data_IF_100020387754
#
_entry.id   IF_100020387754
#
_cell.length_a   1.000
_cell.length_b   1.000
_cell.length_c   1.000
_cell.angle_alpha   90.00
_cell.angle_beta   90.00
_cell.angle_gamma   90.00
#
_symmetry.space_group_name_H-M   'P 1'
#
loop_
_entity.id
_entity.type
_entity.pdbx_description
1 polymer ?
#
# COMPACT_ATOMS: atom_id res chain seq x y z
N UNK A 1 -21.33 64.77 36.81
CA UNK A 1 -20.19 66.11 36.92
C UNK A 1 -20.46 67.57 36.91
N UNK A 2 -20.81 68.21 38.02
CA UNK A 2 -20.79 69.67 37.59
C UNK A 2 -19.72 70.70 36.91
N UNK A 3 -19.98 70.95 36.31
CA UNK A 3 -18.37 71.69 35.74
C UNK A 3 -18.61 73.35 36.22
N UNK A 4 -17.46 73.71 36.59
CA UNK A 4 -17.77 74.57 36.91
C UNK A 4 -16.68 75.91 36.50
N UNK A 5 -17.02 76.79 35.30
CA UNK A 5 -16.60 77.56 34.25
C UNK A 5 -16.14 79.30 35.15
N UNK A 6 -15.12 79.85 34.47
CA UNK A 6 -14.88 80.87 34.95
C UNK A 6 -15.67 81.97 34.69
N UNK A 7 -16.37 82.00 33.51
CA UNK A 7 -17.32 83.22 33.27
C UNK A 7 -18.74 82.30 32.18
N UNK A 8 -19.53 82.86 31.56
CA UNK A 8 -20.48 82.43 30.99
C UNK A 8 -20.59 82.25 29.62
N UNK A 9 -19.23 82.57 28.76
CA UNK A 9 -18.45 82.50 27.35
C UNK A 9 -18.33 81.32 27.73
N UNK A 10 -17.23 80.56 28.42
CA UNK A 10 -16.49 80.17 27.81
C UNK A 10 -18.08 78.76 28.89
N UNK A 11 -18.48 78.63 29.54
CA UNK A 11 -20.03 77.82 29.61
C UNK A 11 -20.63 77.32 28.21
N UNK A 12 -21.01 78.48 27.76
CA UNK A 12 -21.63 78.21 26.40
C UNK A 12 -21.05 77.60 25.47
N UNK A 13 -19.77 77.91 25.30
CA UNK A 13 -18.84 77.53 24.35
C UNK A 13 -18.25 76.06 24.78
N UNK A 14 -18.49 75.21 26.00
CA UNK A 14 -18.45 73.86 26.13
C UNK A 14 -19.87 73.06 26.35
N UNK A 15 -20.90 73.74 26.67
CA UNK A 15 -22.06 73.26 26.31
C UNK A 15 -22.63 73.47 24.57
N UNK A 16 -22.05 74.11 24.12
CA UNK A 16 -21.93 73.97 22.56
C UNK A 16 -21.65 72.72 21.74
N UNK A 17 -19.91 73.09 22.16
CA UNK A 17 -18.82 71.91 21.87
C UNK A 17 -19.97 70.52 22.22
N UNK A 18 -19.96 70.08 23.54
CA UNK A 18 -21.22 68.99 24.29
C UNK A 18 -22.09 68.54 23.39
N UNK A 19 -22.73 69.86 22.83
CA UNK A 19 -23.91 69.59 22.10
C UNK A 19 -23.80 69.41 20.68
N UNK A 20 -22.65 69.85 19.66
CA UNK A 20 -22.46 69.30 19.06
C UNK A 20 -21.78 68.13 18.38
N UNK A 21 -20.88 67.44 20.01
CA UNK A 21 -20.52 65.81 20.10
C UNK A 21 -21.74 64.84 20.30
N UNK A 22 -22.20 65.23 20.94
CA UNK A 22 -23.76 64.66 21.36
C UNK A 22 -24.43 64.57 19.89
N UNK A 23 -24.56 65.45 19.18
CA UNK A 23 -25.21 65.29 17.78
C UNK A 23 -24.45 64.57 17.01
N UNK A 24 -22.80 64.00 17.14
CA UNK A 24 -22.63 63.15 16.38
C UNK A 24 -22.08 62.17 16.67
N UNK A 25 -22.75 61.89 18.15
CA UNK A 25 -22.67 60.04 17.95
C UNK A 25 -21.56 59.95 18.96
N UNK A 26 -20.59 60.99 19.21
CA UNK A 26 -19.13 60.70 19.87
C UNK A 26 -19.28 60.86 21.63
N UNK A 27 -20.21 61.17 22.00
CA UNK A 27 -20.32 61.51 23.35
C UNK A 27 -20.63 60.05 24.34
N UNK A 28 -20.78 58.96 23.71
CA UNK A 28 -20.60 57.72 24.25
C UNK A 28 -19.24 57.13 25.04
N UNK A 29 -18.35 58.17 24.42
CA UNK A 29 -17.35 58.06 24.72
C UNK A 29 -16.38 58.92 25.94
N UNK A 30 -17.46 59.95 26.27
CA UNK A 30 -17.12 60.70 27.56
C UNK A 30 -18.33 59.82 28.74
N UNK A 31 -18.75 59.13 28.69
CA UNK A 31 -19.55 58.11 29.53
C UNK A 31 -18.72 57.21 30.45
N UNK A 32 -17.75 56.66 29.66
CA UNK A 32 -16.61 56.12 29.65
C UNK A 32 -16.13 56.13 31.45
N UNK A 33 -16.30 55.33 31.93
CA UNK A 33 -15.20 55.26 33.29
C UNK A 33 -13.80 55.12 33.00
N UNK A 34 -12.94 55.80 33.73
CA UNK A 34 -11.80 55.02 33.52
C UNK A 34 -11.44 53.64 33.71
N UNK A 35 -12.06 52.99 34.33
CA UNK A 35 -12.02 51.34 34.43
C UNK A 35 -12.54 51.48 32.91
N UNK A 36 -13.68 51.84 32.41
CA UNK A 36 -13.66 51.37 30.67
C UNK A 36 -12.58 51.30 29.88
N UNK A 37 -11.71 52.34 29.94
CA UNK A 37 -11.23 53.33 29.28
C UNK A 37 -9.55 51.83 29.43
N UNK A 38 -9.85 51.91 30.66
CA UNK A 38 -8.33 50.97 31.09
C UNK A 38 -8.52 49.17 30.07
N UNK A 39 -9.81 48.78 30.50
CA UNK A 39 -10.40 47.53 29.81
C UNK A 39 -10.14 47.99 28.38
N UNK A 40 -10.61 48.91 28.01
CA UNK A 40 -10.66 49.14 26.50
C UNK A 40 -9.44 49.80 25.49
N UNK A 41 -8.74 49.38 26.25
CA UNK A 41 -7.46 49.86 25.91
C UNK A 41 -6.25 48.59 26.55
N UNK A 42 -6.73 48.23 27.15
CA UNK A 42 -6.00 46.25 27.80
C UNK A 42 -6.39 45.47 26.30
N UNK A 43 -7.90 45.17 26.31
CA UNK A 43 -8.28 44.60 25.16
C UNK A 43 -7.63 44.55 23.36
N UNK A 44 -7.55 46.46 23.53
CA UNK A 44 -6.82 47.05 22.16
C UNK A 44 -5.47 46.18 22.14
N UNK A 45 -4.59 46.21 23.01
CA UNK A 45 -3.55 45.80 23.19
C UNK A 45 -3.22 43.92 23.00
N UNK A 46 -4.26 43.15 23.55
CA UNK A 46 -4.37 42.06 23.60
C UNK A 46 -4.70 41.64 21.96
N UNK A 47 -5.71 42.51 21.57
CA UNK A 47 -5.98 42.14 19.89
C UNK A 47 -5.04 42.34 18.72
N UNK A 48 -3.66 43.20 19.41
CA UNK A 48 -2.84 43.57 18.31
C UNK A 48 -3.47 43.93 17.21
N UNK A 49 -4.09 45.24 17.46
CA UNK A 49 -4.44 46.11 15.98
C UNK A 49 -5.88 45.45 15.46
N UNK A 50 -6.38 44.17 15.74
CA UNK A 50 -7.33 43.78 15.38
C UNK A 50 -8.71 43.77 15.77
N UNK A 51 -10.00 44.57 15.19
CA UNK A 51 -10.78 45.31 15.83
C UNK A 51 -11.97 44.05 16.92
N UNK A 52 -11.57 44.59 17.88
CA UNK A 52 -11.87 44.50 19.47
C UNK A 52 -13.52 43.69 19.06
N UNK A 53 -13.95 44.20 18.45
CA UNK A 53 -15.64 43.53 18.73
C UNK A 53 -15.61 42.67 17.60
N UNK A 54 -14.69 42.50 16.41
CA UNK A 54 -14.39 41.08 15.89
C UNK A 54 -13.57 40.24 16.74
N UNK A 55 -12.96 40.20 16.95
CA UNK A 55 -12.11 39.38 17.96
C UNK A 55 -12.97 38.63 18.98
N UNK A 56 -13.81 39.46 19.66
CA UNK A 56 -14.83 38.75 20.29
C UNK A 56 -15.97 37.62 20.13
N UNK A 57 -16.54 38.19 18.94
CA UNK A 57 -17.45 37.41 17.71
C UNK A 57 -16.11 36.26 17.39
N UNK A 58 -15.40 36.34 17.23
CA UNK A 58 -14.91 35.06 16.91
C UNK A 58 -14.84 34.11 18.01
N UNK A 59 -13.98 35.07 19.05
CA UNK A 59 -14.03 34.22 20.31
C UNK A 59 -15.11 33.52 21.07
N UNK A 60 -16.80 34.08 20.77
CA UNK A 60 -17.92 33.79 21.34
C UNK A 60 -18.11 32.56 20.49
N UNK A 61 -17.81 32.65 19.14
CA UNK A 61 -18.14 31.26 17.77
C UNK A 61 -17.10 30.44 18.34
N UNK A 62 -16.09 30.38 18.74
CA UNK A 62 -15.03 29.32 19.04
C UNK A 62 -15.46 28.78 20.27
N UNK A 63 -15.77 30.08 21.22
CA UNK A 63 -16.33 29.12 22.84
C UNK A 63 -17.57 28.12 22.70
N UNK A 64 -18.32 28.61 21.61
CA UNK A 64 -19.75 27.62 21.63
C UNK A 64 -19.26 26.53 20.75
N UNK A 65 -18.17 26.86 20.06
CA UNK A 65 -17.96 25.40 18.68
C UNK A 65 -17.34 24.46 19.92
N UNK A 66 -16.52 24.70 21.35
CA UNK A 66 -16.17 23.82 21.74
C UNK A 66 -16.33 23.65 22.97
N UNK A 67 -17.62 24.13 23.49
CA UNK A 67 -18.07 23.79 24.54
C UNK A 67 -17.06 24.73 25.75
N UNK A 68 -16.65 25.64 25.32
CA UNK A 68 -15.89 26.69 26.48
C UNK A 68 -14.51 26.40 26.48
N UNK A 69 -13.77 25.14 25.68
CA UNK A 69 -12.32 24.78 25.72
C UNK A 69 -11.90 25.08 24.46
N UNK A 70 -11.74 26.59 24.49
CA UNK A 70 -11.39 27.44 23.20
C UNK A 70 -9.57 27.06 23.02
N UNK A 71 -8.93 27.38 24.78
CA UNK A 71 -7.34 26.98 24.55
C UNK A 71 -6.83 25.15 24.46
N UNK A 72 -7.30 24.46 24.65
CA UNK A 72 -7.45 22.79 24.52
C UNK A 72 -7.96 22.48 23.31
N UNK A 73 -8.75 23.12 22.28
CA UNK A 73 -9.11 23.17 20.54
C UNK A 73 -7.91 23.67 20.37
N UNK A 74 -7.51 25.16 20.63
CA UNK A 74 -6.60 25.95 19.89
C UNK A 74 -5.07 24.99 19.41
N UNK A 75 -4.49 24.21 20.74
CA UNK A 75 -3.63 23.45 21.23
C UNK A 75 -3.54 21.92 20.43
N UNK A 76 -5.01 21.22 20.35
CA UNK A 76 -4.97 20.67 19.96
C UNK A 76 -5.00 20.36 18.32
N UNK A 77 -5.39 21.68 17.69
CA UNK A 77 -5.13 21.84 16.65
C UNK A 77 -4.10 22.55 16.10
N UNK A 78 -3.11 23.12 16.82
CA UNK A 78 -1.89 23.43 16.64
C UNK A 78 -1.16 22.25 16.84
N UNK A 79 -0.78 20.99 17.31
CA UNK A 79 -0.43 19.82 17.68
C UNK A 79 -0.61 19.63 16.27
N UNK A 80 -1.70 19.35 15.95
CA UNK A 80 -2.15 18.37 14.85
C UNK A 80 -1.97 19.10 13.24
N UNK A 81 -1.87 20.60 13.64
CA UNK A 81 -1.66 20.77 12.36
C UNK A 81 -0.83 22.20 12.42
N UNK A 82 0.40 21.84 13.67
CA UNK A 82 1.59 22.34 13.70
C UNK A 82 2.48 22.85 12.31
N UNK A 83 2.82 23.61 11.67
CA UNK A 83 3.83 23.67 10.58
C UNK A 83 4.76 22.76 11.05
N UNK A 84 4.84 21.79 9.25
CA UNK A 84 6.20 20.96 9.82
C UNK A 84 7.53 21.62 9.78
N UNK A 85 8.64 21.37 11.10
CA UNK A 85 9.37 22.31 11.26
C UNK A 85 10.38 22.08 10.71
N UNK A 86 10.48 20.76 10.26
CA UNK A 86 11.39 20.23 9.51
C UNK A 86 11.28 19.88 7.97
N UNK A 87 11.30 20.67 6.82
CA UNK A 87 11.40 20.27 5.65
C UNK A 87 12.31 19.54 5.37
N UNK A 88 11.77 18.10 5.15
CA UNK A 88 13.10 16.73 4.32
C UNK A 88 12.30 16.61 3.04
N UNK A 89 13.49 15.99 2.49
CA UNK A 89 13.30 16.17 1.01
C UNK A 89 12.55 14.34 0.31
N UNK A 90 11.94 14.21 0.24
CA UNK A 90 11.55 12.85 -0.58
C UNK A 90 12.65 12.31 -0.73
N UNK A 91 13.87 12.12 -1.06
CA UNK A 91 15.07 11.02 -0.94
C UNK A 91 15.47 10.67 0.35
N UNK A 92 15.57 11.23 1.01
CA UNK A 92 15.99 11.49 2.90
C UNK A 92 14.86 10.54 3.02
N UNK A 93 13.38 10.91 3.02
CA UNK A 93 12.37 10.30 3.59
C UNK A 93 12.35 8.56 3.27
N UNK A 94 12.65 8.40 1.85
CA UNK A 94 13.04 6.83 1.07
C UNK A 94 13.97 6.48 1.30
N UNK A 95 14.83 6.76 1.90
CA UNK A 95 16.68 6.46 2.29
C UNK A 95 16.16 5.64 3.84
N UNK A 96 15.04 6.62 4.96
CA UNK A 96 15.49 6.59 5.79
C UNK A 96 14.22 5.22 5.89
N UNK A 97 12.95 4.96 5.51
CA UNK A 97 12.23 4.26 5.36
C UNK A 97 12.73 3.03 5.04
N UNK A 98 13.08 2.84 3.87
CA UNK A 98 14.16 1.68 3.85
C UNK A 98 15.71 0.79 4.52
N UNK A 99 16.04 1.80 5.17
CA UNK A 99 16.68 1.27 6.53
C UNK A 99 15.80 0.94 7.33
N UNK A 100 15.30 1.49 8.08
CA UNK A 100 14.20 0.70 8.86
C UNK A 100 13.75 -0.57 8.25
N UNK A 101 12.95 -0.34 7.17
CA UNK A 101 12.69 -1.70 6.95
C UNK A 101 13.61 -2.73 6.27
N UNK A 102 14.77 -2.53 6.20
CA UNK A 102 15.67 -3.33 6.57
C UNK A 102 16.38 -3.70 7.75
N UNK A 103 16.54 -3.19 8.55
CA UNK A 103 16.89 -3.49 9.94
C UNK A 103 15.64 -4.12 10.60
N UNK A 104 14.20 -4.18 10.33
CA UNK A 104 13.53 -5.35 10.82
C UNK A 104 13.38 -6.45 10.03
N UNK A 105 14.45 -6.48 9.59
CA UNK A 105 14.67 -8.33 8.73
C UNK A 105 13.73 -8.65 7.33
N UNK A 106 12.68 -7.19 7.37
CA UNK A 106 12.18 -7.01 5.90
C UNK A 106 13.11 -7.43 3.91
N UNK A 107 13.31 -8.18 3.90
CA UNK A 107 14.04 -8.26 2.82
C UNK A 107 13.24 -7.09 1.86
N UNK A 108 13.66 -6.58 1.21
CA UNK A 108 12.74 -5.47 0.24
C UNK A 108 12.72 -5.84 -1.26
N UNK A 109 12.47 -6.83 -1.64
CA UNK A 109 12.09 -7.21 -3.18
C UNK A 109 12.72 -6.35 -4.48
N UNK A 110 13.47 -7.16 -5.72
CA UNK A 110 13.86 -6.38 -6.02
C UNK A 110 13.14 -4.85 -6.82
N UNK A 111 11.78 -5.51 -7.20
CA UNK A 111 10.88 -4.73 -7.88
C UNK A 111 10.67 -3.48 -7.00
N UNK A 112 10.55 -3.49 -5.43
CA UNK A 112 10.51 -2.84 -4.94
C UNK A 112 11.55 -1.58 -4.50
N UNK A 113 12.39 -1.96 -4.60
CA UNK A 113 13.80 -1.28 -4.71
C UNK A 113 13.50 -0.62 -6.00
N UNK A 114 13.41 -1.10 -6.89
CA UNK A 114 13.32 -0.25 -8.53
C UNK A 114 12.02 1.00 -8.46
N UNK A 115 10.86 0.49 -7.47
CA UNK A 115 9.95 1.67 -7.80
C UNK A 115 10.35 2.98 -6.62
N UNK A 116 11.69 2.64 -5.60
CA UNK A 116 11.46 3.59 -4.54
C UNK A 116 12.81 4.45 -5.42
N UNK A 117 13.52 3.46 -6.32
CA UNK A 117 14.41 4.61 -6.96
C UNK A 117 14.03 5.00 -7.90
N UNK A 118 12.89 5.12 -9.07
CA UNK A 118 11.82 5.55 -9.66
C UNK A 118 11.32 7.19 -8.67
N UNK A 119 10.82 6.66 -7.66
CA UNK A 119 10.33 7.84 -7.38
C UNK A 119 11.09 8.68 -6.57
N UNK A 120 12.48 8.33 -6.24
CA UNK A 120 13.88 8.78 -5.69
C UNK A 120 14.59 9.87 -6.74
N UNK A 121 14.28 9.37 -8.03
CA UNK A 121 15.06 10.06 -9.61
C UNK A 121 14.15 11.02 -9.70
N UNK A 122 12.78 10.76 -9.39
CA UNK A 122 11.62 12.12 -10.43
C UNK A 122 11.45 13.13 -9.23
N UNK A 123 11.36 12.57 -8.04
CA UNK A 123 10.34 13.40 -7.08
C UNK A 123 11.77 13.53 -5.48
N UNK A 124 12.82 13.32 -5.74
CA UNK A 124 13.32 13.13 -4.75
C UNK A 124 14.04 14.64 -4.03
N UNK A 125 14.01 15.56 -4.93
CA UNK A 125 14.69 16.91 -4.75
C UNK A 125 13.31 17.72 -4.10
N UNK A 126 12.21 17.29 -4.32
CA UNK A 126 10.93 17.95 -3.77
C UNK A 126 10.65 17.72 -1.86
N UNK A 127 10.72 18.76 -1.17
CA UNK A 127 10.21 18.46 0.35
C UNK A 127 8.58 17.55 0.05
N UNK A 128 8.95 16.84 1.31
CA UNK A 128 7.93 16.12 1.46
C UNK A 128 6.42 16.29 1.24
N UNK A 129 6.56 17.88 2.13
CA UNK A 129 5.34 18.58 1.97
C UNK A 129 4.93 19.80 1.15
N UNK A 130 5.53 19.41 -0.04
CA UNK A 130 5.44 20.47 -1.23
C UNK A 130 4.78 19.45 -2.10
N UNK A 131 4.96 18.18 -2.41
CA UNK A 131 4.03 17.64 -3.38
C UNK A 131 2.95 16.84 -3.10
N UNK A 132 1.98 17.30 -3.92
CA UNK A 132 0.91 17.43 -3.89
C UNK A 132 0.55 15.96 -4.86
N UNK A 133 -0.79 16.22 -4.32
CA UNK A 133 -1.84 14.47 -5.02
C UNK A 133 -1.69 15.02 -6.71
N UNK A 134 -1.87 15.90 -7.10
CA UNK A 134 -1.75 16.09 -9.07
C UNK A 134 -0.50 15.89 -9.47
N UNK A 135 0.45 16.36 -8.79
CA UNK A 135 2.38 15.78 -9.09
C UNK A 135 2.26 14.21 -8.93
N UNK A 136 1.58 14.10 -8.04
CA UNK A 136 2.10 12.09 -7.86
C UNK A 136 0.68 11.74 -8.96
N UNK A 137 -0.31 12.24 -8.60
CA UNK A 137 -1.24 11.41 -10.21
C UNK A 137 -0.39 11.63 -11.35
N UNK A 138 -0.07 12.68 -11.71
CA UNK A 138 0.79 12.89 -13.28
C UNK A 138 2.48 11.92 -13.44
N UNK A 139 2.77 11.58 -11.92
CA UNK A 139 4.04 10.27 -11.91
C UNK A 139 3.50 8.99 -12.06
N UNK A 140 1.94 9.12 -11.23
CA UNK A 140 1.72 7.36 -11.53
C UNK A 140 1.53 7.31 -13.09
N UNK A 141 0.73 8.52 -14.24
CA UNK A 141 0.32 8.05 -15.71
C UNK A 141 1.64 7.44 -16.25
N UNK A 142 2.47 7.86 -16.01
CA UNK A 142 3.84 7.63 -16.40
C UNK A 142 3.28 6.53 -16.90
N UNK A 143 2.87 5.45 -15.83
CA UNK A 143 2.95 3.97 -16.52
C UNK A 143 1.56 3.98 -16.74
N UNK A 144 1.21 3.19 -18.24
CA UNK A 144 0.04 2.73 -19.03
C UNK A 144 -0.36 1.71 -18.14
N UNK A 145 0.26 0.78 -17.51
CA UNK A 145 -0.05 -0.42 -16.78
C UNK A 145 -0.80 -0.23 -15.63
N UNK A 146 -2.21 -0.49 -15.59
CA UNK A 146 -2.70 -0.28 -14.51
C UNK A 146 -2.33 -1.02 -13.08
N UNK A 147 -2.13 -2.23 -13.04
CA UNK A 147 -1.23 -3.23 -12.07
C UNK A 147 -0.30 -2.50 -11.88
N UNK A 148 0.61 -1.67 -12.12
CA UNK A 148 2.10 -1.21 -12.41
C UNK A 148 1.95 -0.02 -11.69
N UNK A 149 1.03 0.83 -12.21
CA UNK A 149 0.26 2.11 -11.70
C UNK A 149 -0.15 2.03 -10.54
N UNK A 150 -1.30 0.78 -10.06
CA UNK A 150 -1.75 1.00 -8.51
C UNK A 150 -0.38 0.03 -7.48
N UNK A 151 0.28 -0.36 -7.87
CA UNK A 151 1.47 -0.36 -7.32
C UNK A 151 2.66 0.00 -6.67
N UNK A 152 3.43 1.35 -7.88
CA UNK A 152 3.51 2.51 -7.18
C UNK A 152 3.18 2.90 -6.51
N UNK A 153 1.20 3.73 -6.81
CA UNK A 153 0.18 3.58 -5.54
C UNK A 153 0.48 3.26 -4.20
N UNK A 154 0.56 2.49 -3.93
CA UNK A 154 0.97 1.45 -2.80
C UNK A 154 2.16 1.75 -2.65
N UNK A 155 2.90 2.32 -3.08
CA UNK A 155 4.70 2.45 -2.39
C UNK A 155 4.50 3.68 -2.39
N UNK A 156 4.09 4.72 -3.24
CA UNK A 156 3.98 6.20 -2.73
C UNK A 156 3.15 5.98 -0.96
N UNK A 157 1.93 5.92 -1.35
CA UNK A 157 0.99 5.81 -0.31
C UNK A 157 1.58 5.15 0.97
N UNK A 158 2.34 3.98 1.11
CA UNK A 158 3.29 3.76 2.32
C UNK A 158 4.53 4.65 2.56
N UNK A 159 5.42 5.40 1.67
CA UNK A 159 6.20 6.23 2.06
C UNK A 159 5.44 7.72 2.49
N UNK A 160 4.49 8.35 2.59
CA UNK A 160 3.77 9.16 2.36
C UNK A 160 3.20 9.10 4.51
N UNK A 161 2.44 7.85 4.22
CA UNK A 161 2.22 7.50 5.86
C UNK A 161 3.11 7.43 7.01
N UNK A 162 4.01 7.08 5.85
CA UNK A 162 5.57 6.49 6.92
C UNK A 162 6.02 7.86 7.43
N UNK A 163 5.90 8.80 6.48
CA UNK A 163 6.99 10.67 6.88
C UNK A 163 5.86 11.34 7.71
N UNK A 164 4.43 10.66 7.56
CA UNK A 164 3.34 11.52 8.72
C UNK A 164 3.45 11.03 10.31
N UNK A 165 4.06 9.66 10.23
CA UNK A 165 4.04 8.90 11.45
C UNK A 165 5.58 9.05 11.97
N UNK A 166 6.59 9.73 11.04
CA UNK A 166 7.94 10.52 11.72
C UNK A 166 7.62 12.28 11.78
N UNK A 167 6.05 12.64 11.79
CA UNK A 167 5.78 14.38 11.47
C UNK A 167 7.01 15.05 10.66
N UNK A 168 7.27 14.40 9.68
CA UNK A 168 7.75 15.24 8.27
C UNK A 168 6.50 15.56 7.55
N UNK A 169 5.12 15.03 7.77
CA UNK A 169 3.86 15.78 7.00
C UNK A 169 3.00 16.07 8.70
N UNK A 170 1.65 16.59 8.37
CA UNK A 170 0.70 16.69 9.45
C UNK A 170 0.31 15.27 9.71
N UNK A 171 -0.16 15.17 11.02
CA UNK A 171 -0.21 14.21 11.48
C UNK A 171 -1.96 13.66 11.54
N UNK A 172 -2.56 14.50 10.93
CA UNK A 172 -3.84 14.37 11.36
C UNK A 172 -4.02 14.57 9.75
N UNK A 173 -5.39 13.81 9.21
CA UNK A 173 -5.89 13.97 7.77
C UNK A 173 -5.38 12.58 6.80
N UNK A 174 -5.64 12.79 5.45
CA UNK A 174 -5.22 11.86 4.19
C UNK A 174 -3.52 12.80 3.56
N UNK A 175 -2.99 12.00 3.65
CA UNK A 175 -1.70 12.13 3.00
C UNK A 175 -1.78 12.53 1.16
N UNK A 176 -1.11 13.27 0.61
CA UNK A 176 -1.38 13.21 -0.78
C UNK A 176 -1.37 12.73 -1.37
N UNK A 177 -0.48 11.42 -1.31
CA UNK A 177 -0.55 9.96 -1.83
C UNK A 177 -1.57 9.26 -1.58
N UNK A 178 -2.61 9.60 -0.81
CA UNK A 178 -3.57 9.12 0.10
C UNK A 178 -4.82 9.21 -1.12
N UNK A 179 -4.63 10.69 -1.00
CA UNK A 179 -5.66 11.74 -2.46
C UNK A 179 -5.30 11.29 -3.81
N UNK A 180 -4.10 10.43 -4.11
CA UNK A 180 -4.37 10.04 -6.00
C UNK A 180 -5.43 9.16 -6.03
N UNK A 181 -5.72 8.85 -7.26
CA UNK A 181 -6.53 7.78 -8.10
C UNK A 181 -6.04 7.01 -8.12
N UNK A 182 -6.80 5.46 -8.05
CA UNK A 182 -6.20 4.60 -8.29
C UNK A 182 -6.94 4.24 -9.68
N UNK A 183 -5.73 3.33 -10.72
CA UNK A 183 -6.41 2.78 -11.69
C UNK A 183 -7.23 1.75 -11.69
N UNK A 184 -8.24 1.08 -12.74
CA UNK A 184 -8.84 0.54 -13.38
C UNK A 184 -8.16 -0.20 -13.17
N UNK A 185 -8.10 -1.98 -12.69
CA UNK A 185 -7.70 -2.94 -12.75
C UNK A 185 -8.22 -3.85 -14.27
N UNK A 186 -8.42 -4.10 -15.06
CA UNK A 186 -9.11 -5.27 -15.60
C UNK A 186 -9.29 -6.46 -14.78
N UNK A 187 -10.02 -7.55 -15.02
CA UNK A 187 -9.81 -8.66 -13.79
C UNK A 187 -8.94 -9.78 -14.46
N UNK A 188 -7.92 -10.12 -14.11
CA UNK A 188 -7.00 -10.89 -14.25
C UNK A 188 -7.44 -12.38 -15.18
N UNK A 189 -6.85 -12.42 -15.99
CA UNK A 189 -7.29 -13.41 -16.83
C UNK A 189 -6.34 -14.41 -16.07
N UNK A 190 -6.66 -15.60 -16.35
CA UNK A 190 -6.20 -16.81 -15.62
C UNK A 190 -5.78 -17.96 -16.58
N UNK A 191 -4.71 -17.85 -16.72
CA UNK A 191 -3.68 -18.77 -17.54
C UNK A 191 -3.54 -20.01 -17.35
N UNK A 192 -4.16 -20.90 -17.67
CA UNK A 192 -3.93 -22.08 -17.77
C UNK A 192 -3.37 -22.77 -19.01
N UNK A 193 -3.06 -24.55 -18.69
CA UNK A 193 -3.00 -24.74 -19.47
C UNK A 193 -3.94 -26.29 -19.43
N UNK A 194 -3.56 -27.34 -20.92
CA UNK A 194 -4.62 -27.98 -21.40
C UNK A 194 -3.74 -29.68 -20.81
N UNK A 195 -4.10 -30.44 -20.43
CA UNK A 195 -3.88 -32.01 -20.47
C UNK A 195 -2.70 -32.25 -21.13
N UNK A 196 -3.00 -32.08 -22.34
CA UNK A 196 -2.20 -32.67 -23.73
C UNK A 196 -0.96 -31.67 -23.36
N UNK A 197 -1.17 -30.25 -23.55
CA UNK A 197 0.18 -29.55 -23.33
C UNK A 197 0.84 -29.94 -21.95
N UNK A 198 0.48 -30.22 -21.13
CA UNK A 198 0.55 -30.75 -19.86
C UNK A 198 1.90 -31.78 -19.96
N UNK A 199 1.42 -32.92 -20.85
CA UNK A 199 2.07 -34.26 -21.31
C UNK A 199 2.90 -33.61 -22.26
N UNK A 200 3.41 -33.20 -22.91
CA UNK A 200 4.21 -32.45 -24.07
C UNK A 200 5.04 -31.94 -23.44
N UNK A 201 4.82 -30.64 -22.29
CA UNK A 201 5.89 -30.31 -21.88
C UNK A 201 6.88 -30.91 -20.32
N UNK A 202 6.22 -31.80 -20.21
CA UNK A 202 6.90 -32.99 -19.22
C UNK A 202 7.99 -33.93 -20.18
N UNK A 203 7.27 -34.77 -21.25
CA UNK A 203 8.40 -34.64 -22.24
C UNK A 203 9.13 -34.48 -22.88
N UNK A 204 8.81 -33.28 -23.50
CA UNK A 204 9.95 -31.85 -23.96
C UNK A 204 11.26 -32.08 -22.85
N UNK A 205 10.53 -32.16 -21.34
CA UNK A 205 11.57 -31.36 -20.39
C UNK A 205 12.81 -32.88 -20.01
N UNK A 206 11.60 -33.78 -19.64
CA UNK A 206 12.71 -34.98 -19.33
C UNK A 206 13.71 -35.24 -20.85
N UNK A 207 13.53 -34.83 -22.09
CA UNK A 207 14.36 -35.77 -23.29
C UNK A 207 15.55 -34.04 -23.11
N UNK A 208 15.44 -33.03 -23.12
CA UNK A 208 15.91 -31.84 -23.45
C UNK A 208 16.57 -30.98 -22.35
N UNK A 209 15.66 -31.01 -20.99
CA UNK A 209 16.53 -30.27 -20.14
C UNK A 209 15.97 -31.58 -18.71
N UNK A 210 16.35 -32.27 -18.76
CA UNK A 210 16.11 -32.85 -17.33
C UNK A 210 16.55 -32.48 -16.28
N UNK A 211 17.45 -31.42 -16.06
CA UNK A 211 17.70 -31.00 -14.65
C UNK A 211 16.72 -29.81 -14.39
N UNK A 212 15.43 -29.68 -14.90
CA UNK A 212 14.46 -28.66 -14.74
C UNK A 212 13.11 -29.88 -13.76
N UNK A 213 13.37 -30.76 -14.63
CA UNK A 213 11.74 -31.99 -14.45
C UNK A 213 11.60 -31.69 -13.46
N UNK A 214 12.52 -31.94 -12.20
CA UNK A 214 11.81 -31.98 -10.81
C UNK A 214 10.89 -30.69 -10.46
N UNK A 215 11.73 -29.56 -10.66
CA UNK A 215 10.85 -28.22 -10.71
C UNK A 215 9.43 -27.81 -11.25
N UNK A 216 9.45 -28.79 -12.25
CA UNK A 216 8.04 -28.62 -13.52
C UNK A 216 7.06 -29.70 -12.72
N UNK A 217 7.67 -31.26 -12.17
CA UNK A 217 6.69 -31.94 -11.61
C UNK A 217 6.37 -31.08 -10.63
N UNK A 218 7.29 -31.07 -9.54
CA UNK A 218 6.11 -29.94 -8.22
C UNK A 218 5.27 -28.36 -8.34
N UNK A 219 5.92 -28.14 -9.46
CA UNK A 219 4.83 -26.93 -9.95
C UNK A 219 3.70 -27.25 -10.58
N UNK A 220 3.60 -28.15 -11.32
CA UNK A 220 2.06 -28.63 -11.72
C UNK A 220 1.52 -29.64 -11.10
N UNK A 221 2.49 -30.75 -10.54
CA UNK A 221 0.99 -31.60 -9.76
C UNK A 221 1.14 -31.15 -8.28
N UNK A 222 2.08 -30.00 -7.69
CA UNK A 222 1.69 -29.82 -5.51
C UNK A 222 1.12 -28.29 -5.94
N UNK A 223 1.32 -27.62 -6.85
CA UNK A 223 0.83 -26.03 -7.44
C UNK A 223 1.67 -25.22 -6.46
N UNK A 224 3.43 -25.25 -6.41
CA UNK A 224 3.93 -24.63 -5.74
C UNK A 224 3.86 -23.14 -6.48
N UNK A 225 4.29 -22.08 -5.42
CA UNK A 225 4.61 -20.92 -5.91
C UNK A 225 6.06 -20.86 -6.90
N UNK A 226 6.27 -19.95 -7.20
CA UNK A 226 7.51 -19.73 -8.06
C UNK A 226 8.78 -19.53 -7.10
N UNK A 227 8.53 -18.91 -6.00
CA UNK A 227 9.74 -18.72 -4.86
C UNK A 227 9.68 -20.02 -4.18
N UNK A 228 8.64 -20.76 -3.93
CA UNK A 228 8.62 -21.94 -3.07
C UNK A 228 9.39 -22.99 -3.93
N UNK A 229 9.33 -23.15 -5.51
CA UNK A 229 9.87 -24.36 -6.01
C UNK A 229 11.20 -24.17 -6.07
N UNK A 230 11.91 -22.87 -5.84
CA UNK A 230 13.34 -22.56 -5.66
C UNK A 230 13.83 -22.40 -4.51
N UNK A 231 13.17 -22.63 -3.55
CA UNK A 231 14.07 -23.36 -2.49
C UNK A 231 13.40 -24.29 -1.66
N UNK A 232 13.01 -25.25 -2.73
CA UNK A 232 12.70 -27.01 -2.22
C UNK A 232 14.15 -27.58 -2.86
N UNK A 233 14.22 -28.74 -1.84
CA UNK A 233 15.71 -29.65 -2.15
C UNK A 233 14.57 -31.23 -1.96
N UNK A 234 15.42 -32.13 -2.34
CA UNK A 234 15.17 -33.44 -2.71
C UNK A 234 14.99 -33.30 -1.07
N UNK A 235 15.42 -33.45 -0.04
CA UNK A 235 15.56 -33.66 1.29
C UNK A 235 13.67 -33.12 1.61
N UNK A 236 13.24 -32.78 0.84
CA UNK A 236 11.75 -31.98 1.39
C UNK A 236 10.70 -33.09 0.95
N UNK A 237 10.93 -33.90 0.14
CA UNK A 237 10.35 -35.23 -0.70
C UNK A 237 10.50 -36.58 -0.03
N UNK A 238 9.17 -36.68 0.26
CA UNK A 238 9.24 -37.96 1.16
C UNK A 238 8.36 -38.77 -0.03
N UNK A 239 8.98 -39.61 -0.94
CA UNK A 239 7.92 -40.80 -1.70
C UNK A 239 7.55 -41.62 -1.18
N UNK A 240 8.08 -42.18 -0.24
CA UNK A 240 7.65 -43.75 0.76
C UNK A 240 6.28 -42.99 1.55
N UNK A 241 6.22 -41.53 2.06
CA UNK A 241 5.21 -41.26 2.66
C UNK A 241 4.20 -40.18 1.64
N UNK A 242 4.87 -40.06 0.57
CA UNK A 242 4.00 -39.51 -0.88
C UNK A 242 3.76 -37.79 -0.39
N UNK A 243 4.45 -37.64 0.09
CA UNK A 243 4.46 -35.77 0.89
C UNK A 243 5.67 -35.37 0.07
N UNK A 244 5.44 -34.09 -0.38
CA UNK A 244 6.37 -32.81 -0.21
C UNK A 244 5.67 -31.57 0.56
N UNK A 245 7.36 -31.49 1.63
CA UNK A 245 7.25 -30.34 2.31
C UNK A 245 7.41 -28.89 2.52
N UNK A 246 6.76 -28.08 2.03
CA UNK A 246 7.05 -26.46 1.45
C UNK A 246 7.27 -25.89 3.13
N UNK A 247 8.07 -25.11 3.66
CA UNK A 247 8.70 -24.94 4.34
C UNK A 247 8.45 -23.23 4.76
N UNK A 248 9.22 -22.74 3.42
CA UNK A 248 9.23 -21.44 2.97
C UNK A 248 7.80 -20.86 2.04
N UNK A 249 7.75 -19.46 2.67
CA UNK A 249 6.18 -19.07 2.78
C UNK A 249 6.46 -17.57 1.62
N UNK A 250 5.44 -16.94 1.30
CA UNK A 250 5.33 -15.62 0.51
C UNK A 250 6.11 -14.74 1.51
N UNK A 251 7.64 -14.07 1.38
CA UNK A 251 7.82 -13.00 2.25
C UNK A 251 7.93 -13.33 3.78
N UNK A 252 8.71 -14.23 3.71
CA UNK A 252 9.47 -14.83 4.77
C UNK A 252 8.90 -15.40 6.07
N UNK A 253 7.07 -15.66 6.16
CA UNK A 253 6.36 -16.52 6.63
C UNK A 253 6.52 -17.60 6.20
N UNK A 254 7.04 -18.33 7.42
CA UNK A 254 6.58 -19.81 7.36
C UNK A 254 5.09 -20.43 7.53
N UNK A 255 5.41 -20.73 5.66
CA UNK A 255 4.27 -21.50 5.31
C UNK A 255 4.69 -23.08 5.64
N UNK A 256 4.61 -23.41 6.72
CA UNK A 256 4.59 -25.08 7.14
C UNK A 256 3.38 -25.81 6.29
N UNK A 257 3.42 -26.57 5.59
CA UNK A 257 2.25 -27.46 4.68
C UNK A 257 3.03 -28.85 4.30
N UNK A 258 2.31 -29.98 4.31
CA UNK A 258 2.28 -31.34 3.65
C UNK A 258 1.74 -30.93 2.43
N UNK A 259 2.03 -31.59 1.42
CA UNK A 259 1.54 -31.23 -0.04
C UNK A 259 1.83 -33.10 -0.18
N UNK A 260 0.70 -33.28 -0.92
CA UNK A 260 0.47 -34.87 -1.21
C UNK A 260 0.97 -35.50 -2.64
N UNK A 261 1.66 -35.77 -2.65
CA UNK A 261 2.17 -36.52 -3.95
C UNK A 261 1.14 -37.86 -4.50
N UNK A 262 0.43 -36.83 -6.13
CA UNK A 262 -0.23 -38.48 -6.53
C UNK A 262 0.71 -39.20 -7.13
N UNK A 263 0.05 -40.35 -7.88
CA UNK A 263 1.05 -41.21 -8.35
C UNK A 263 1.68 -40.69 -9.43
N UNK A 264 1.20 -40.10 -10.32
CA UNK A 264 1.71 -39.74 -11.60
C UNK A 264 2.91 -38.68 -11.26
N UNK A 265 3.23 -37.70 -9.96
CA UNK A 265 3.81 -37.20 -9.76
C UNK A 265 5.25 -38.08 -9.25
N UNK A 266 4.85 -39.30 -8.46
CA UNK A 266 5.85 -39.98 -8.11
C UNK A 266 6.71 -41.00 -9.58
N UNK A 267 5.90 -40.98 -10.04
CA UNK A 267 6.90 -41.37 -11.59
C UNK A 267 7.23 -40.50 -12.27
N UNK A 268 7.34 -39.89 -12.23
CA UNK A 268 7.71 -38.58 -12.86
C UNK A 268 9.05 -37.94 -12.12
N UNK A 269 8.91 -38.31 -10.70
CA UNK A 269 10.27 -37.99 -10.15
C UNK A 269 11.18 -39.08 -9.66
N UNK A 270 10.73 -40.00 -10.20
CA UNK A 270 11.46 -41.06 -9.65
C UNK A 270 12.40 -41.36 -11.72
N UNK A 271 12.05 -40.67 -12.93
CA UNK A 271 12.50 -40.30 -14.46
C UNK A 271 13.37 -39.19 -13.84
N UNK A 272 14.01 -38.34 -12.70
CA UNK A 272 14.36 -37.49 -12.74
C UNK A 272 15.91 -37.92 -12.33
N UNK A 273 17.24 -37.71 -13.42
CA UNK A 273 18.58 -37.74 -13.04
C UNK A 273 19.52 -37.05 -12.64
N UNK A 274 20.13 -37.85 -11.55
CA UNK A 274 21.26 -37.45 -10.71
C UNK A 274 20.84 -37.61 -9.27
N UNK A 275 21.72 -37.17 -8.53
CA UNK A 275 21.85 -37.24 -7.32
C UNK A 275 20.72 -36.98 -6.52
N UNK A 276 19.72 -37.15 -5.38
CA UNK A 276 18.65 -36.64 -5.05
C UNK A 276 18.75 -36.28 -3.71
N UNK A 277 19.67 -34.93 -3.29
CA UNK A 277 20.68 -34.35 -2.66
C UNK A 277 20.55 -32.58 -2.90
N UNK A 278 20.17 -31.77 -2.28
CA UNK A 278 20.48 -30.56 -2.36
C UNK A 278 18.83 -30.15 -3.16
N UNK A 279 19.19 -28.81 -3.70
CA UNK A 279 18.42 -28.05 -4.42
C UNK A 279 17.60 -29.00 -5.94
N UNK A 280 16.67 -29.17 -5.43
CA UNK A 280 15.92 -29.90 -7.20
C UNK A 280 15.96 -29.61 -8.40
N UNK A 281 16.28 -28.53 -8.68
CA UNK A 281 16.97 -27.87 -9.70
C UNK A 281 17.68 -26.20 -9.70
N UNK A 282 18.32 -25.86 -10.82
CA UNK A 282 18.91 -25.05 -10.84
C UNK A 282 18.13 -23.83 -10.32
N UNK A 283 18.80 -22.59 -10.65
CA UNK A 283 18.08 -21.49 -9.88
C UNK A 283 17.57 -20.62 -11.16
N UNK A 284 16.23 -20.10 -10.51
CA UNK A 284 15.20 -19.41 -11.59
C UNK A 284 14.57 -20.47 -12.55
N UNK A 285 14.36 -21.77 -11.79
CA UNK A 285 13.67 -22.99 -12.64
C UNK A 285 12.33 -22.88 -13.77
N UNK A 286 11.50 -21.98 -13.31
CA UNK A 286 10.52 -21.74 -13.76
C UNK A 286 10.71 -20.73 -14.79
N UNK A 287 11.28 -19.67 -15.03
CA UNK A 287 11.56 -18.63 -15.43
C UNK A 287 12.03 -19.54 -17.11
N UNK A 288 13.74 -20.13 -16.58
CA UNK A 288 14.29 -21.07 -17.66
C UNK A 288 13.02 -22.29 -18.28
N UNK A 289 12.11 -22.72 -17.63
CA UNK A 289 11.62 -23.87 -18.23
C UNK A 289 10.42 -22.85 -19.17
N UNK A 290 9.88 -21.80 -18.90
CA UNK A 290 8.97 -20.92 -19.92
C UNK A 290 9.67 -20.71 -20.67
N UNK A 291 11.11 -19.96 -20.88
CA UNK A 291 12.31 -19.46 -22.02
C UNK A 291 12.71 -21.03 -22.67
N UNK A 292 12.86 -22.11 -22.43
CA UNK A 292 12.84 -23.02 -22.95
C UNK A 292 11.90 -23.48 -23.88
N UNK A 293 10.53 -23.67 -23.58
CA UNK A 293 8.87 -23.65 -24.17
C UNK A 293 9.08 -23.34 -25.22
N UNK A 294 9.22 -21.82 -25.09
CA UNK A 294 9.36 -20.70 -26.10
C UNK A 294 10.10 -20.73 -27.08
N UNK A 295 11.03 -21.41 -26.93
CA UNK A 295 12.40 -21.57 -28.41
C UNK A 295 11.88 -23.14 -28.63
N UNK A 296 11.52 -23.99 -27.96
CA UNK A 296 11.50 -25.06 -28.33
C UNK A 296 10.04 -25.17 -29.69
N UNK A 297 8.75 -24.76 -29.44
CA UNK A 297 7.97 -24.63 -30.16
C UNK A 297 6.87 -23.69 -29.82
N UNK A 298 6.85 -22.51 -30.95
CA UNK A 298 5.85 -21.05 -30.91
C UNK A 298 4.81 -21.56 -30.66
N UNK A 299 3.85 -22.97 -30.31
CA UNK A 299 2.63 -23.38 -29.78
C UNK A 299 2.38 -23.68 -28.52
N UNK A 300 3.96 -23.74 -27.83
CA UNK A 300 4.10 -23.74 -26.53
C UNK A 300 3.95 -22.57 -25.87
N UNK A 301 3.23 -21.60 -25.91
CA UNK A 301 3.27 -20.80 -25.32
C UNK A 301 2.42 -21.05 -23.43
N UNK A 302 3.80 -20.64 -22.43
CA UNK A 302 3.55 -20.86 -21.09
C UNK A 302 2.79 -19.49 -20.49
N UNK A 303 1.70 -19.13 -20.10
CA UNK A 303 1.39 -18.11 -19.57
C UNK A 303 2.15 -17.91 -18.15
N UNK A 304 2.25 -16.81 -17.13
CA UNK A 304 2.10 -16.45 -16.13
C UNK A 304 1.60 -17.12 -15.23
N UNK A 305 2.64 -18.16 -14.11
CA UNK A 305 2.31 -18.72 -13.41
C UNK A 305 1.02 -19.95 -13.87
N UNK A 306 1.31 -20.59 -14.44
CA UNK A 306 0.38 -21.37 -15.55
C UNK A 306 0.32 -22.65 -14.69
N UNK A 307 1.48 -23.15 -14.48
CA UNK A 307 1.83 -24.95 -13.57
C UNK A 307 0.50 -24.30 -12.04
N UNK A 308 1.11 -23.77 -11.61
CA UNK A 308 0.06 -23.67 -10.30
C UNK A 308 -1.62 -23.42 -11.22
N UNK A 309 -1.84 -22.14 -11.34
CA UNK A 309 -3.47 -22.19 -11.93
C UNK A 309 -3.93 -23.33 -12.19
N UNK A 310 -2.98 -24.14 -13.46
CA UNK A 310 -3.67 -25.26 -13.69
C UNK A 310 -3.94 -26.50 -12.73
N UNK A 311 -2.93 -26.31 -11.43
CA UNK A 311 -2.98 -27.30 -10.48
C UNK A 311 -3.90 -27.28 -9.79
N UNK A 312 -4.57 -25.76 -9.30
CA UNK A 312 -5.54 -25.50 -8.88
C UNK A 312 -7.06 -25.71 -9.41
N UNK A 313 -6.81 -25.38 -10.43
CA UNK A 313 -7.99 -25.62 -11.58
C UNK A 313 -8.50 -26.82 -11.87
N UNK A 314 -7.36 -28.14 -12.24
CA UNK A 314 -7.51 -28.84 -11.90
C UNK A 314 -8.08 -29.41 -10.54
N UNK A 315 -7.45 -29.79 -9.90
CA UNK A 315 -7.71 -29.56 -8.57
C UNK A 315 -9.16 -29.55 -7.94
N UNK A 316 -9.45 -28.42 -7.79
CA UNK A 316 -11.01 -28.35 -7.70
C UNK A 316 -11.98 -29.50 -8.83
N UNK A 317 -11.49 -29.29 -9.69
CA UNK A 317 -12.40 -29.74 -10.92
C UNK A 317 -12.54 -31.06 -10.43
N UNK A 318 -11.34 -32.01 -10.31
CA UNK A 318 -10.99 -33.06 -10.04
C UNK A 318 -11.74 -33.75 -8.70
N UNK A 319 -11.89 -32.74 -7.50
CA UNK A 319 -12.25 -33.46 -5.71
C UNK A 319 -13.55 -32.54 -5.36
N UNK A 320 -13.32 -31.43 -6.35
CA UNK A 320 -14.61 -30.61 -5.32
C UNK A 320 -14.31 -30.27 -3.90
N UNK A 321 -13.28 -30.48 -3.95
CA UNK A 321 -13.05 -29.82 -2.27
C UNK A 321 -11.52 -28.84 -2.35
N UNK A 322 -12.79 -27.45 -2.11
CA UNK A 322 -12.24 -26.44 -2.35
C UNK A 322 -10.67 -25.66 -0.94
N UNK A 323 -11.76 -26.45 0.53
CA UNK A 323 -10.74 -25.98 1.47
C UNK A 323 -10.08 -27.10 1.36
N UNK A 324 -9.27 -28.44 1.05
CA UNK A 324 -8.16 -29.26 1.12
C UNK A 324 -7.28 -28.43 0.18
N UNK A 325 -7.77 -28.41 -1.64
CA UNK A 325 -7.23 -27.41 -2.43
C UNK A 325 -6.49 -25.98 -2.33
N UNK A 326 -7.10 -25.87 -1.01
CA UNK A 326 -6.69 -24.25 -0.48
C UNK A 326 -5.60 -24.26 0.31
N UNK A 327 -5.49 -25.55 1.40
CA UNK A 327 -4.23 -25.69 2.00
C UNK A 327 -3.16 -25.95 1.49
N UNK A 328 -3.65 -26.95 0.70
CA UNK A 328 -2.31 -27.66 -0.56
C UNK A 328 -1.90 -26.90 -1.08
N UNK A 329 -2.55 -26.00 -1.69
CA UNK A 329 -1.96 -24.42 -2.48
C UNK A 329 -1.17 -23.86 -1.73
N UNK A 330 -1.79 -23.22 -0.39
CA UNK A 330 -1.71 -22.44 0.47
C UNK A 330 -2.13 -20.91 -0.13
N UNK A 331 -3.54 -21.37 -0.55
CA UNK A 331 -4.08 -19.71 -0.54
C UNK A 331 -5.62 -19.88 0.16
N UNK A 332 -6.09 -18.72 -0.06
CA UNK A 332 -7.46 -18.79 0.46
C UNK A 332 -8.77 -19.02 -0.39
N UNK A 333 -9.30 -19.91 0.40
CA UNK A 333 -10.69 -19.96 -0.30
C UNK A 333 -11.33 -19.25 -0.94
N UNK A 334 -11.67 -18.11 -0.09
CA UNK A 334 -12.22 -16.95 -1.66
C UNK A 334 -11.38 -16.90 -2.70
N UNK A 335 -10.10 -16.82 -2.41
CA UNK A 335 -9.41 -16.44 -3.99
C UNK A 335 -9.45 -17.60 -4.96
N UNK A 336 -9.74 -19.04 -4.24
CA UNK A 336 -10.23 -20.06 -5.24
C UNK A 336 -11.40 -19.98 -5.48
N UNK A 337 -12.22 -19.96 -5.05
CA UNK A 337 -13.56 -19.62 -5.45
C UNK A 337 -13.77 -18.35 -6.42
N UNK A 338 -12.95 -17.41 -6.47
CA UNK A 338 -13.14 -16.60 -6.96
C UNK A 338 -12.49 -16.54 -8.54
N UNK A 339 -11.62 -17.54 -8.67
CA UNK A 339 -10.60 -16.93 -9.85
C UNK A 339 -10.30 -18.65 -10.28
N UNK A 340 -10.98 -19.35 -9.86
CA UNK A 340 -11.05 -21.06 -10.18
C UNK A 340 -11.45 -22.04 -10.24
N UNK A 341 -12.96 -21.41 -9.66
CA UNK A 341 -14.31 -22.58 -10.16
C UNK A 341 -14.77 -22.39 -11.45
N UNK A 342 -14.73 -23.45 -12.35
CA UNK A 342 -15.55 -24.07 -13.23
C UNK A 342 -14.67 -23.07 -15.17
N UNK A 343 -13.09 -23.35 -14.16
CA UNK A 343 -12.22 -23.52 -15.16
C UNK A 343 -12.06 -24.75 -16.22
N UNK A 344 -12.27 -25.85 -15.67
CA UNK A 344 -11.80 -27.41 -16.29
C UNK A 344 -12.88 -28.29 -16.00
N UNK A 345 -13.48 -29.02 -16.80
CA UNK A 345 -14.19 -30.33 -16.43
C UNK A 345 -13.67 -31.26 -15.77
N UNK A 346 -14.66 -31.87 -14.87
CA UNK A 346 -13.80 -33.21 -13.65
C UNK A 346 -13.28 -34.09 -14.87
N UNK A 347 -13.34 -34.30 -15.83
CA UNK A 347 -12.62 -35.52 -16.86
C UNK A 347 -11.23 -34.88 -16.85
N UNK A 348 -11.10 -33.78 -17.15
CA UNK A 348 -10.12 -33.03 -17.33
C UNK A 348 -9.09 -32.63 -16.13
N UNK A 349 -9.70 -32.51 -15.17
CA UNK A 349 -9.20 -32.91 -13.49
C UNK A 349 -8.50 -33.94 -13.26
N UNK A 350 -9.54 -34.70 -13.48
CA UNK A 350 -8.90 -36.50 -12.99
C UNK A 350 -7.78 -36.41 -14.07
N UNK A 351 -7.52 -36.52 -15.41
CA UNK A 351 -6.78 -36.53 -16.37
C UNK A 351 -5.63 -36.24 -16.16
N UNK A 352 -5.66 -34.60 -15.61
CA UNK A 352 -4.46 -34.18 -15.11
C UNK A 352 -3.37 -34.76 -14.07
N UNK A 353 -3.85 -35.28 -13.42
CA UNK A 353 -3.20 -36.14 -12.33
C UNK A 353 -3.08 -37.69 -12.56
N UNK A 354 -3.28 -38.11 -13.86
CA UNK A 354 -3.09 -39.86 -14.40
C UNK A 354 -1.81 -39.06 -15.76
N UNK A 355 -1.51 -37.60 -15.33
CA UNK A 355 -0.53 -37.89 -16.89
C UNK A 355 1.09 -38.24 -16.69
N UNK A 356 1.26 -39.71 -16.76
CA UNK A 356 2.62 -40.53 -16.42
C UNK A 356 3.28 -40.66 -18.15
N UNK A 357 5.09 -40.59 -17.83
CA UNK A 357 5.82 -40.84 -18.97
C UNK A 357 5.21 -42.12 -20.02
N UNK A 358 5.21 -41.90 -21.10
CA UNK A 358 5.09 -43.13 -22.26
C UNK A 358 6.34 -44.28 -21.65
#
# INVERSE_FOLDING_TARGET
MREKFADEGEAMTEARTKAAQLRAGRLEGAAMTSADREELQAARKLTDGFPVLAALDEWAKARKLTAGKVIAAAESWAAKNGKVEVRVKVETVVKEFLKLKTAAGKNVASDHKHSFALIVSDLGQFNVDAVTSRQLDAWLAKSENPVTRNTRRKRLVSVWRWAQRKSYLPRDGRTEAEMTERAHEPAPIIGIIDVATWHKVLAYFEERHPDYLAALVIAGFCGLRRGEVQEQTWEDISTERRVLRVTHGKRGTPARRMVPLCDAALVWLARCKGEHTGPISPAFALDRIRLYSRRADPAFELPENCFRHSYISHAVAATGDIPRVSLDAGNSPKEINRHYRELVSEEDGKAWFAVTPE
#
